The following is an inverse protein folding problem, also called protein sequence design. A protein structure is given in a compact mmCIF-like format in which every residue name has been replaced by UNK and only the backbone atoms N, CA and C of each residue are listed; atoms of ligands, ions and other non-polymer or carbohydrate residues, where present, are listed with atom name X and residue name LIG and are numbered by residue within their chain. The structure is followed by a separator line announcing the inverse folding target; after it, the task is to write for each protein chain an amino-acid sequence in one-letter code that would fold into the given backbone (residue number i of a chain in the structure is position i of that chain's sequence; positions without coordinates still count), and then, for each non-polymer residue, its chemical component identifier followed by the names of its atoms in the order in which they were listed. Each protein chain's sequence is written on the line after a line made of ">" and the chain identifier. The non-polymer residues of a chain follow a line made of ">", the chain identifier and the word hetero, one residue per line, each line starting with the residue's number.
data_IF_388744376805
#
_entry.id   IF_388744376805
#
_cell.length_a   1.000
_cell.length_b   1.000
_cell.length_c   1.000
_cell.angle_alpha   90.00
_cell.angle_beta   90.00
_cell.angle_gamma   90.00
#
_symmetry.space_group_name_H-M   'P 1'
#
loop_
_entity.id
_entity.type
_entity.pdbx_description
1 polymer ?
#
# COMPACT_ATOMS: atom_id res chain seq x y z
N UNK A 1 -0.72 9.40 -7.90
CA UNK A 1 -2.16 8.62 -7.91
C UNK A 1 -2.59 8.56 -9.31
N UNK A 2 -3.55 7.43 -9.86
CA UNK A 2 -4.07 7.40 -10.94
C UNK A 2 -5.06 7.43 -11.09
N UNK A 3 -5.57 8.59 -11.96
CA UNK A 3 -7.14 9.33 -12.23
C UNK A 3 -8.06 8.85 -12.86
N UNK A 4 -8.11 7.69 -13.67
CA UNK A 4 -7.74 7.12 -15.15
C UNK A 4 -9.45 6.64 -14.08
N UNK A 5 -9.28 6.05 -13.07
CA UNK A 5 -10.41 5.27 -12.48
C UNK A 5 -10.75 5.28 -10.88
N UNK A 6 -10.41 6.79 -10.39
CA UNK A 6 -10.88 7.21 -9.59
C UNK A 6 -12.43 7.79 -9.59
N UNK A 7 -13.37 7.49 -8.77
CA UNK A 7 -14.88 8.15 -9.02
C UNK A 7 -15.18 8.38 -7.77
N UNK A 8 -15.94 9.39 -7.89
CA UNK A 8 -16.83 9.64 -6.36
C UNK A 8 -17.80 8.39 -5.51
N UNK A 9 -17.33 7.92 -4.39
CA UNK A 9 -18.40 6.86 -4.18
C UNK A 9 -19.80 7.82 -3.39
N UNK A 10 -20.75 7.34 -4.30
CA UNK A 10 -22.31 7.94 -4.16
C UNK A 10 -22.82 8.19 -2.58
N UNK A 11 -23.21 9.30 -2.13
CA UNK A 11 -23.40 9.96 -1.16
C UNK A 11 -22.56 9.90 -0.10
N UNK A 12 -21.23 10.62 -0.30
CA UNK A 12 -20.52 10.97 0.35
C UNK A 12 -19.49 11.73 0.27
N UNK A 13 -18.68 12.21 0.60
CA UNK A 13 -17.52 13.20 0.24
C UNK A 13 -16.01 12.46 -0.04
N UNK A 14 -15.92 11.04 -0.67
CA UNK A 14 -15.08 10.39 -0.73
C UNK A 14 -14.66 9.82 -1.99
N UNK A 15 -13.39 9.93 -2.45
CA UNK A 15 -13.47 8.79 -3.76
C UNK A 15 -13.08 7.40 -3.14
N UNK A 16 -13.34 7.00 -4.82
CA UNK A 16 -13.22 5.19 -4.51
C UNK A 16 -12.27 5.10 -5.66
N UNK A 17 -11.71 4.35 -5.87
CA UNK A 17 -10.92 3.66 -7.30
C UNK A 17 -11.66 1.93 -7.81
N UNK A 18 -12.08 2.27 -8.88
CA UNK A 18 -12.77 1.82 -9.73
C UNK A 18 -11.93 0.17 -10.15
N UNK A 19 -11.45 -0.44 -9.38
CA UNK A 19 -10.74 -1.63 -9.51
C UNK A 19 -11.57 -2.60 -10.21
N UNK A 20 -12.48 -2.72 -10.15
CA UNK A 20 -13.97 -3.55 -11.26
C UNK A 20 -13.63 -3.16 -12.40
N UNK A 21 -14.08 -1.98 -12.86
CA UNK A 21 -13.73 -1.40 -14.18
C UNK A 21 -12.04 -1.41 -14.69
N UNK A 22 -11.23 -1.10 -13.78
CA UNK A 22 -9.92 -1.70 -14.83
C UNK A 22 -9.68 -2.90 -14.97
N UNK A 23 -10.13 -4.21 -14.38
CA UNK A 23 -9.73 -5.24 -14.60
C UNK A 23 -10.79 -5.73 -15.69
N UNK A 24 -11.72 -5.32 -15.76
CA UNK A 24 -13.15 -5.85 -16.57
C UNK A 24 -12.59 -5.18 -18.20
N UNK A 25 -12.24 -4.05 -18.21
CA UNK A 25 -11.31 -3.27 -19.32
C UNK A 25 -9.85 -4.07 -19.84
N UNK A 26 -9.77 -5.28 -19.30
CA UNK A 26 -8.61 -6.20 -19.65
C UNK A 26 -8.89 -7.36 -20.39
N UNK A 27 -10.05 -7.83 -19.29
CA UNK A 27 -10.62 -9.17 -19.59
C UNK A 27 -12.02 -9.23 -18.97
N UNK A 28 -13.20 -9.10 -20.20
CA UNK A 28 -14.37 -9.44 -19.73
C UNK A 28 -14.59 -10.51 -18.53
N UNK A 29 -15.77 -10.38 -17.20
CA UNK A 29 -15.54 -11.27 -15.97
C UNK A 29 -14.52 -11.67 -15.72
N UNK A 30 -13.43 -11.23 -15.78
CA UNK A 30 -11.81 -11.63 -14.34
C UNK A 30 -12.31 -11.49 -13.32
N UNK A 31 -12.70 -10.10 -12.95
CA UNK A 31 -13.12 -9.71 -11.72
C UNK A 31 -13.77 -10.29 -10.88
N UNK A 32 -15.41 -10.99 -11.19
CA UNK A 32 -15.45 -12.51 -10.31
C UNK A 32 -15.28 -13.14 -9.65
N UNK A 33 -13.78 -13.81 -11.10
CA UNK A 33 -13.11 -14.76 -11.06
C UNK A 33 -12.02 -14.53 -10.03
N UNK A 34 -11.68 -13.28 -9.52
CA UNK A 34 -10.42 -13.23 -8.87
C UNK A 34 -10.88 -13.72 -7.39
N UNK A 35 -10.27 -13.99 -6.30
CA UNK A 35 -10.03 -14.42 -4.43
C UNK A 35 -9.82 -12.90 -4.82
N UNK A 36 -10.68 -12.64 -3.29
CA UNK A 36 -10.48 -11.18 -2.81
C UNK A 36 -9.16 -10.77 -2.44
N UNK A 37 -8.57 -11.74 -2.28
CA UNK A 37 -6.82 -11.03 -1.57
C UNK A 37 -6.50 -10.26 -3.31
N UNK A 38 -6.38 -11.28 -4.37
CA UNK A 38 -6.22 -10.17 -5.66
C UNK A 38 -6.65 -9.08 -5.92
N UNK A 39 -8.12 -9.21 -5.49
CA UNK A 39 -8.72 -7.87 -5.57
C UNK A 39 -7.87 -6.31 -5.07
N UNK A 40 -7.61 -6.94 -3.83
CA UNK A 40 -7.06 -6.07 -2.65
C UNK A 40 -5.74 -5.70 -3.72
N UNK A 41 -5.09 -6.72 -4.22
CA UNK A 41 -3.52 -6.44 -4.96
C UNK A 41 -3.94 -5.27 -6.00
N UNK A 42 -5.20 -5.53 -6.87
CA UNK A 42 -5.27 -5.21 -7.69
C UNK A 42 -5.44 -3.86 -7.61
N UNK A 43 -6.39 -3.61 -6.20
CA UNK A 43 -6.50 -2.14 -6.33
C UNK A 43 -5.63 -0.86 -5.59
N UNK A 44 -4.41 -2.01 -5.11
CA UNK A 44 -3.19 -1.13 -4.82
C UNK A 44 -3.08 -0.69 -6.32
N UNK A 45 -2.36 -1.42 -7.29
CA UNK A 45 -2.07 -1.23 -8.63
C UNK A 45 -2.99 0.13 -9.29
N UNK A 46 -4.41 -0.29 -8.96
CA UNK A 46 -5.06 0.82 -9.76
C UNK A 46 -4.45 2.42 -9.10
N UNK A 47 -4.33 2.09 -7.43
CA UNK A 47 -4.61 3.35 -7.18
C UNK A 47 -3.20 4.51 -7.12
N UNK A 48 -2.08 3.24 -7.25
CA UNK A 48 -0.77 3.91 -7.54
C UNK A 48 0.79 3.53 -8.33
N UNK A 49 -0.20 2.44 -9.15
CA UNK A 49 1.06 1.97 -9.89
C UNK A 49 0.79 2.93 -11.06
N UNK A 50 2.16 3.22 -11.74
CA UNK A 50 2.52 3.48 -13.05
C UNK A 50 1.41 3.32 -14.03
N UNK A 51 0.67 4.39 -14.82
CA UNK A 51 0.10 4.31 -15.73
C UNK A 51 0.74 3.02 -16.80
N UNK A 52 2.24 3.47 -17.08
CA UNK A 52 2.63 2.82 -18.28
C UNK A 52 2.91 1.61 -18.24
N UNK A 53 2.45 0.81 -16.75
CA UNK A 53 2.97 -0.48 -16.40
C UNK A 53 1.58 -1.16 -16.26
N UNK A 54 0.74 -0.54 -15.96
CA UNK A 54 -0.86 -0.76 -14.54
C UNK A 54 -1.33 -1.70 -15.60
N UNK A 55 -1.49 -1.73 -16.77
CA UNK A 55 -2.15 -3.21 -18.08
C UNK A 55 -1.48 -4.26 -17.63
N UNK A 56 -0.56 -4.20 -17.35
CA UNK A 56 0.71 -5.19 -17.31
C UNK A 56 0.63 -6.10 -16.06
N UNK A 57 0.88 -5.53 -15.67
CA UNK A 57 0.71 -5.92 -13.76
C UNK A 57 -0.35 -6.31 -13.15
N UNK A 58 -1.70 -5.64 -14.16
CA UNK A 58 -3.07 -6.61 -13.61
C UNK A 58 -3.39 -7.74 -14.10
N UNK A 59 -2.64 -7.90 -15.70
CA UNK A 59 -2.66 -8.80 -16.40
C UNK A 59 -1.81 -10.08 -15.47
N UNK A 60 -0.76 -9.81 -14.65
CA UNK A 60 -0.38 -10.75 -14.16
C UNK A 60 -1.19 -11.26 -13.17
N UNK A 61 -1.75 -10.51 -12.48
CA UNK A 61 -2.99 -10.75 -11.24
C UNK A 61 -4.15 -12.05 -12.06
N UNK A 62 -4.23 -11.20 -12.89
CA UNK A 62 -5.48 -12.51 -13.82
C UNK A 62 -5.38 -13.22 -14.12
N UNK A 63 -3.69 -13.34 -14.55
CA UNK A 63 -3.30 -14.63 -15.53
C UNK A 63 -2.63 -15.43 -14.47
N UNK A 64 -2.78 -15.15 -13.46
CA UNK A 64 -1.44 -15.93 -11.85
C UNK A 64 -0.63 -15.68 -11.81
N UNK A 65 0.72 -15.24 -12.59
CA UNK A 65 1.75 -15.14 -13.17
C UNK A 65 2.32 -14.91 -12.05
N UNK A 66 3.79 -15.91 -11.38
CA UNK A 66 3.79 -16.43 -10.30
C UNK A 66 5.71 -16.01 -10.41
N UNK A 67 6.04 -16.12 -11.76
CA UNK A 67 7.78 -15.85 -12.41
C UNK A 67 8.15 -14.49 -12.54
N UNK A 68 7.42 -13.59 -12.26
CA UNK A 68 7.39 -12.30 -12.26
C UNK A 68 7.37 -11.22 -11.33
N UNK A 69 8.17 -10.57 -11.23
CA UNK A 69 8.13 -9.60 -10.09
C UNK A 69 6.72 -8.43 -10.94
N UNK A 70 5.86 -7.95 -9.67
CA UNK A 70 5.16 -6.97 -9.59
C UNK A 70 5.32 -5.51 -9.04
N UNK A 71 4.75 -4.37 -9.29
CA UNK A 71 4.92 -3.62 -8.30
C UNK A 71 4.04 -3.32 -7.26
N UNK A 72 4.96 -3.19 -5.94
CA UNK A 72 3.64 -3.26 -4.68
C UNK A 72 3.73 -2.34 -4.08
N UNK A 73 2.80 -1.69 -3.66
CA UNK A 73 2.82 -0.15 -3.26
C UNK A 73 1.77 -0.08 -1.71
N UNK A 74 1.79 -0.73 -1.01
CA UNK A 74 0.45 -0.97 0.24
C UNK A 74 0.43 0.96 0.90
N UNK A 75 -0.44 0.95 1.50
CA UNK A 75 -1.22 2.21 2.00
C UNK A 75 -0.93 2.71 3.02
N UNK A 76 -0.35 1.14 3.81
CA UNK A 76 0.39 1.79 4.95
C UNK A 76 0.95 -0.11 5.77
N UNK A 77 2.08 0.32 6.75
CA UNK A 77 2.76 -0.92 7.22
C UNK A 77 2.12 -0.78 8.76
N UNK A 78 1.19 -1.44 9.25
CA UNK A 78 0.69 -1.79 10.74
C UNK A 78 1.77 -2.57 11.46
N UNK A 79 2.62 -2.81 12.74
CA UNK A 79 3.37 -2.98 13.11
C UNK A 79 2.81 -3.24 14.77
N UNK A 80 2.79 -4.63 15.01
CA UNK A 80 2.43 -5.10 16.61
C UNK A 80 3.33 -4.49 17.36
N UNK A 81 2.90 -3.76 18.86
CA UNK A 81 3.51 -2.92 19.89
C UNK A 81 5.05 -3.87 20.53
N UNK A 82 4.83 -5.05 20.41
CA UNK A 82 5.75 -5.66 21.11
C UNK A 82 6.54 -6.37 19.84
N UNK A 83 6.27 -6.59 18.64
CA UNK A 83 7.26 -6.85 17.82
C UNK A 83 7.84 -5.86 16.71
N UNK A 84 6.27 -4.48 17.05
CA UNK A 84 6.96 -3.62 16.12
C UNK A 84 8.13 -2.57 17.05
N UNK A 85 8.54 -2.97 17.86
CA UNK A 85 9.53 -1.54 18.98
C UNK A 85 10.74 -1.64 18.18
N UNK A 86 10.98 -3.26 18.03
CA UNK A 86 12.69 -3.24 16.99
C UNK A 86 12.51 -1.91 15.76
N UNK A 87 11.75 -1.93 14.61
CA UNK A 87 11.77 -0.94 13.81
C UNK A 87 11.88 0.31 14.43
N UNK A 88 11.22 0.91 15.55
CA UNK A 88 11.09 1.89 15.86
C UNK A 88 12.36 2.39 16.83
N UNK A 89 12.90 1.43 17.35
CA UNK A 89 14.71 1.64 17.85
C UNK A 89 15.44 2.12 16.46
N UNK A 90 15.55 0.90 15.48
CA UNK A 90 16.38 1.37 14.59
C UNK A 90 16.56 2.40 13.55
N UNK A 91 14.78 3.09 13.57
CA UNK A 91 14.36 4.21 12.69
C UNK A 91 15.28 5.11 13.93
N UNK A 92 15.06 5.24 15.18
CA UNK A 92 15.54 6.41 15.94
C UNK A 92 17.30 6.36 15.89
N UNK A 93 17.77 4.99 15.75
CA UNK A 93 19.32 4.90 15.85
C UNK A 93 19.75 5.50 14.36
N UNK A 94 19.18 5.48 13.11
CA UNK A 94 19.28 6.07 12.18
C UNK A 94 19.28 7.92 11.99
N UNK A 95 18.36 7.68 12.99
CA UNK A 95 18.53 9.32 12.90
C UNK A 95 19.36 10.10 13.84
N UNK A 96 20.13 9.40 15.05
CA UNK A 96 20.75 9.54 15.94
C UNK A 96 22.17 9.67 14.98
N UNK A 97 22.64 7.99 14.17
CA UNK A 97 23.51 8.36 13.27
C UNK A 97 23.95 9.77 12.40
N UNK A 98 22.70 9.80 11.46
CA UNK A 98 22.06 11.24 10.69
C UNK A 98 23.16 12.52 11.15
N UNK A 99 22.21 12.61 12.47
CA UNK A 99 22.67 14.07 13.22
C UNK A 99 23.74 13.98 13.73
N UNK A 100 24.59 12.89 14.10
CA UNK A 100 26.16 12.80 14.70
C UNK A 100 26.88 13.28 13.20
N UNK A 101 26.53 12.74 11.95
CA UNK A 101 27.11 13.45 10.58
C UNK A 101 27.26 14.35 10.38
N UNK A 102 25.36 15.62 10.41
CA UNK A 102 25.62 16.76 10.34
C UNK A 102 24.28 16.35 9.48
N UNK A 103 23.66 15.54 9.35
CA UNK A 103 22.93 15.43 8.35
C UNK A 103 21.46 15.86 8.96
N UNK A 104 20.05 16.06 8.42
CA UNK A 104 19.04 16.13 8.90
C UNK A 104 18.07 14.98 9.20
N UNK A 105 17.69 14.39 10.97
CA UNK A 105 17.15 13.73 11.17
C UNK A 105 15.77 13.12 10.94
N UNK A 106 15.53 14.45 10.55
CA UNK A 106 13.94 14.25 9.84
C UNK A 106 13.44 13.97 8.59
N UNK A 107 14.49 13.57 7.45
CA UNK A 107 14.59 13.33 6.15
C UNK A 107 14.76 11.34 6.68
N UNK A 108 14.48 10.84 7.62
CA UNK A 108 14.74 9.69 7.56
C UNK A 108 13.01 9.68 8.73
N UNK A 109 12.46 8.93 7.52
CA UNK A 109 10.72 8.19 7.99
C UNK A 109 10.81 7.49 6.93
N UNK A 110 9.76 6.23 7.11
CA UNK A 110 9.67 5.33 6.68
C UNK A 110 8.34 5.73 5.12
N UNK A 111 8.98 5.10 3.84
CA UNK A 111 8.24 6.20 2.51
C UNK A 111 7.05 5.74 3.07
N UNK A 112 6.35 3.82 3.35
CA UNK A 112 5.08 4.10 3.66
C UNK A 112 4.69 4.19 5.17
N UNK A 113 3.76 5.12 4.91
CA UNK A 113 3.07 5.54 6.27
C UNK A 113 2.91 4.30 7.28
N UNK A 114 3.67 4.41 8.51
CA UNK A 114 3.96 2.82 9.63
C UNK A 114 2.84 3.13 10.71
N UNK A 115 2.04 2.27 11.52
CA UNK A 115 1.50 2.37 12.97
C UNK A 115 2.02 1.44 13.48
N UNK A 116 2.27 1.49 14.92
CA UNK A 116 2.45 1.12 16.11
C UNK A 116 0.98 0.96 16.73
N UNK A 117 0.50 -0.25 16.87
CA UNK A 117 -0.92 -0.73 17.43
C UNK A 117 -0.51 -1.12 18.43
N UNK A 118 -1.02 -0.66 20.14
CA UNK A 118 -0.70 -1.06 21.22
C UNK A 118 -1.91 -1.86 21.73
N UNK A 119 -1.86 -3.22 21.70
CA UNK A 119 -2.43 -4.29 21.74
C UNK A 119 -2.80 -4.70 23.58
N UNK A 120 -1.95 -3.90 24.72
CA UNK A 120 -1.48 -4.38 25.80
C UNK A 120 -2.91 -3.05 26.47
N UNK A 121 -2.90 -3.78 27.91
CA UNK A 121 -3.77 -2.75 28.95
C UNK A 121 -2.67 -1.57 28.81
N UNK A 122 -3.56 -0.14 28.95
CA UNK A 122 -2.49 1.09 29.51
C UNK A 122 -3.26 1.78 30.38
N UNK A 123 -2.45 1.86 31.63
CA UNK A 123 -3.48 2.71 32.73
C UNK A 123 -3.05 3.89 32.54
N UNK A 124 -4.39 4.73 32.44
CA UNK A 124 -4.42 6.44 31.79
C UNK A 124 -5.30 6.95 33.20
N UNK A 125 -4.06 8.02 33.89
CA UNK A 125 -4.61 8.67 35.00
C UNK A 125 -5.10 9.97 34.47
#
# INVERSE_FOLDING_TARGET
>A
MNSAYRKPLPGTRLDYFDTRAAIEAIQTGAYARLPYTSRVLAEQLVRRCNPAILTEALKQIIERKRDQDFPWYPARVVCHDILGQTALVDLAGLRDAIAEQGGDPSEVNPVVPTQLIVDHSLAVE
#
